data_IF_018768490184
#
_entry.id   IF_018768490184
#
_cell.length_a   1.000
_cell.length_b   1.000
_cell.length_c   1.000
_cell.angle_alpha   90.00
_cell.angle_beta   90.00
_cell.angle_gamma   90.00
#
_symmetry.space_group_name_H-M   'P 1'
#
loop_
_entity.id
_entity.type
_entity.pdbx_description
1 polymer ?
#
# COMPACT_ATOMS: atom_id res chain seq x y z
N UNK A 1 18.46 13.18 17.82
CA UNK A 1 18.58 13.48 16.34
C UNK A 1 17.26 14.63 16.48
N UNK A 2 17.17 15.95 16.29
CA UNK A 2 16.49 16.67 15.83
C UNK A 2 16.40 16.67 14.11
N UNK A 3 15.25 16.31 13.90
CA UNK A 3 14.96 16.70 12.53
C UNK A 3 15.17 17.85 12.14
N UNK A 4 16.30 18.38 11.49
CA UNK A 4 16.55 20.09 11.25
C UNK A 4 16.16 20.69 10.18
N UNK A 5 15.61 19.21 8.90
CA UNK A 5 15.72 20.16 7.91
C UNK A 5 14.13 20.56 7.29
N UNK A 6 13.48 21.32 6.26
CA UNK A 6 12.32 21.40 5.69
C UNK A 6 11.55 19.91 5.26
N UNK A 7 12.66 19.42 4.39
CA UNK A 7 12.36 18.47 3.77
C UNK A 7 11.86 17.30 4.64
N UNK A 8 12.90 17.10 5.83
CA UNK A 8 12.37 16.34 6.59
C UNK A 8 10.97 15.88 7.86
N UNK A 9 10.89 17.36 7.89
CA UNK A 9 9.42 17.88 8.63
C UNK A 9 8.45 17.35 7.89
N UNK A 10 8.96 17.99 5.96
CA UNK A 10 7.52 17.54 4.71
C UNK A 10 7.38 16.14 4.78
N UNK A 11 8.27 15.55 4.58
CA UNK A 11 8.20 13.67 5.05
C UNK A 11 7.12 13.22 5.91
N UNK A 12 7.35 13.83 7.18
CA UNK A 12 6.60 13.25 7.98
C UNK A 12 5.29 13.65 8.21
N UNK A 13 4.61 15.30 7.36
CA UNK A 13 3.54 15.41 7.17
C UNK A 13 2.70 14.57 6.24
N UNK A 14 3.17 13.46 5.62
CA UNK A 14 2.44 12.72 4.25
C UNK A 14 2.02 11.86 5.65
N UNK A 15 2.79 11.49 6.79
CA UNK A 15 2.23 10.24 7.27
C UNK A 15 0.43 10.90 7.69
N UNK A 16 0.42 12.26 7.92
CA UNK A 16 -0.99 12.43 8.43
C UNK A 16 -2.07 13.04 7.26
N UNK A 17 -2.21 12.57 6.20
CA UNK A 17 -2.43 12.84 5.19
C UNK A 17 -2.83 11.61 4.32
N UNK A 18 -4.07 11.54 3.57
CA UNK A 18 -4.20 10.09 2.85
C UNK A 18 -3.34 10.67 1.19
N UNK A 19 -4.05 11.83 0.42
CA UNK A 19 -3.88 12.24 -0.80
C UNK A 19 -2.59 13.40 -0.20
N UNK A 20 -1.46 12.90 -0.16
CA UNK A 20 -0.16 14.07 0.05
C UNK A 20 0.35 14.42 -1.82
N UNK A 21 1.38 15.94 -0.99
CA UNK A 21 1.75 16.50 -2.02
C UNK A 21 2.32 15.85 -3.22
N UNK A 22 3.26 14.89 -2.71
CA UNK A 22 4.51 13.72 -3.41
C UNK A 22 3.47 13.24 -4.33
N UNK A 23 2.22 12.10 -3.98
CA UNK A 23 1.06 11.44 -5.08
C UNK A 23 0.97 12.67 -6.15
N UNK A 24 0.64 13.93 -5.79
CA UNK A 24 0.13 15.04 -6.75
C UNK A 24 1.24 15.46 -7.61
N UNK A 25 2.38 15.04 -7.29
CA UNK A 25 3.33 15.57 -8.30
C UNK A 25 4.17 14.63 -8.76
N UNK A 26 3.76 13.41 -8.52
CA UNK A 26 4.52 12.32 -9.24
C UNK A 26 3.44 12.13 -10.40
N UNK A 27 2.21 11.84 -10.12
CA UNK A 27 1.12 11.89 -11.44
C UNK A 27 1.16 13.08 -12.46
N UNK A 28 1.45 14.00 -12.01
CA UNK A 28 1.62 15.39 -12.70
C UNK A 28 3.31 15.66 -13.45
N UNK A 29 4.14 14.75 -13.06
CA UNK A 29 5.32 14.44 -13.68
C UNK A 29 5.13 13.19 -14.75
N UNK A 30 3.94 12.80 -15.03
CA UNK A 30 3.60 11.60 -15.66
C UNK A 30 4.02 10.17 -15.43
N UNK A 31 3.86 9.77 -13.92
CA UNK A 31 3.87 8.55 -13.16
C UNK A 31 2.67 8.01 -13.94
N UNK A 32 2.74 6.79 -13.77
CA UNK A 32 1.87 5.67 -14.46
C UNK A 32 0.12 5.64 -13.63
N UNK A 33 0.56 5.94 -12.29
CA UNK A 33 -0.99 6.15 -11.37
C UNK A 33 -0.23 5.40 -9.91
N UNK A 34 -1.34 4.98 -9.50
CA UNK A 34 -1.21 4.63 -8.10
C UNK A 34 -2.00 2.86 -7.92
N UNK A 35 -1.04 2.27 -7.23
CA UNK A 35 -1.92 0.81 -6.96
C UNK A 35 -2.20 0.79 -5.35
N UNK A 36 -3.48 1.01 -5.07
CA UNK A 36 -3.73 0.59 -3.29
C UNK A 36 -2.95 -0.99 -2.61
N UNK A 37 -2.47 -1.14 -1.77
CA UNK A 37 -2.77 -2.17 -1.27
C UNK A 37 -3.41 -2.37 0.55
N UNK A 38 -3.79 -3.38 0.44
CA UNK A 38 -3.76 -4.10 2.33
C UNK A 38 -2.76 -4.98 2.15
N UNK A 39 -2.44 -4.79 3.88
CA UNK A 39 -1.18 -5.81 4.36
C UNK A 39 0.28 -5.73 4.44
N UNK A 40 0.99 -5.83 5.03
CA UNK A 40 2.10 -5.81 4.81
C UNK A 40 2.89 -6.77 3.75
N UNK A 41 2.25 -7.99 3.33
CA UNK A 41 2.84 -8.98 2.95
C UNK A 41 2.53 -9.41 1.92
N UNK A 42 1.71 -8.30 0.42
CA UNK A 42 1.44 -8.03 -0.59
C UNK A 42 2.55 -7.43 -1.02
N UNK A 43 3.04 -8.20 -2.68
CA UNK A 43 4.10 -8.01 -3.24
C UNK A 43 4.88 -6.01 -3.77
N UNK A 44 4.67 -4.98 -2.92
CA UNK A 44 4.93 -4.03 -3.17
C UNK A 44 5.96 -3.74 -4.55
N UNK A 45 6.84 -4.91 -4.20
CA UNK A 45 8.13 -4.52 -5.69
C UNK A 45 7.44 -4.74 -6.85
N UNK A 46 6.36 -5.92 -7.44
CA UNK A 46 5.97 -6.02 -8.26
C UNK A 46 4.57 -5.16 -8.44
N UNK A 47 4.19 -4.07 -8.01
CA UNK A 47 2.84 -2.74 -8.11
C UNK A 47 4.76 -2.22 -7.92
N UNK A 48 5.51 -1.93 -7.97
CA UNK A 48 6.77 -0.57 -8.23
C UNK A 48 7.28 -0.97 -9.58
N UNK A 49 7.67 -2.21 -10.14
CA UNK A 49 8.52 -2.72 -11.05
C UNK A 49 7.40 -2.51 -12.38
N UNK A 50 5.85 -2.72 -12.12
CA UNK A 50 5.18 -2.23 -13.23
C UNK A 50 4.75 -0.89 -13.47
N UNK A 51 5.66 0.03 -12.59
CA UNK A 51 5.70 2.03 -12.73
C UNK A 51 5.16 1.75 -12.08
N UNK A 52 3.92 1.48 -11.17
CA UNK A 52 2.49 2.36 -10.21
C UNK A 52 3.62 2.58 -8.93
N UNK A 53 2.78 3.45 -8.72
CA UNK A 53 3.14 3.95 -7.15
C UNK A 53 2.23 2.93 -6.41
N UNK A 54 3.15 1.99 -5.88
CA UNK A 54 2.36 1.10 -4.39
C UNK A 54 1.78 2.44 -3.25
N UNK A 55 1.00 2.55 -3.23
CA UNK A 55 -0.04 2.79 -1.64
C UNK A 55 -0.48 2.25 -0.82
N UNK A 56 0.10 2.30 0.48
CA UNK A 56 -0.79 1.46 1.92
C UNK A 56 -1.79 2.12 1.99
N UNK A 57 -2.90 1.28 1.86
CA UNK A 57 -4.38 1.95 2.50
C UNK A 57 -4.42 2.32 4.17
N UNK A 58 -5.33 3.46 4.25
CA UNK A 58 -4.89 3.41 6.09
C UNK A 58 -6.12 4.13 6.10
N UNK A 59 -6.13 4.37 7.48
CA UNK A 59 -8.02 4.59 8.41
C UNK A 59 -7.26 5.97 9.03
N UNK A 60 -6.31 6.75 8.58
CA UNK A 60 -5.51 8.06 9.07
C UNK A 60 -6.89 8.76 9.33
N UNK A 61 -7.17 9.60 8.30
CA UNK A 61 -8.18 11.02 8.10
C UNK A 61 -9.80 10.50 8.62
N UNK A 62 -9.69 9.10 8.78
CA UNK A 62 -11.53 8.73 8.90
C UNK A 62 -12.44 9.49 10.16
N UNK A 63 -13.09 10.07 10.14
CA UNK A 63 -13.71 10.51 11.85
C UNK A 63 -14.88 9.76 12.05
N UNK A 64 -15.58 8.96 10.89
CA UNK A 64 -17.01 8.33 10.77
C UNK A 64 -17.20 7.30 10.73
N UNK A 65 -18.11 6.42 10.42
CA UNK A 65 -18.22 4.82 10.08
C UNK A 65 -19.86 5.07 9.31
N UNK A 66 -20.53 6.18 9.07
CA UNK A 66 -21.47 6.27 8.63
C UNK A 66 -22.09 5.19 7.09
N UNK A 67 -21.42 5.85 6.24
CA UNK A 67 -21.06 4.77 4.51
C UNK A 67 -21.12 3.44 5.20
N UNK A 68 -19.82 3.10 6.27
CA UNK A 68 -19.34 1.08 6.12
C UNK A 68 -20.05 0.84 6.93
N UNK A 69 -20.88 1.07 7.96
CA UNK A 69 -21.89 1.08 8.97
C UNK A 69 -23.27 0.53 8.20
N UNK A 70 -23.44 0.85 7.25
CA UNK A 70 -24.65 0.45 6.23
C UNK A 70 -24.18 -0.66 5.25
N UNK A 71 -22.90 -1.18 5.59
CA UNK A 71 -22.04 -2.28 4.89
C UNK A 71 -21.97 -3.47 5.34
N UNK A 72 -20.87 -2.86 6.50
CA UNK A 72 -20.10 -3.57 7.24
C UNK A 72 -20.73 -3.70 8.62
N UNK A 73 -20.78 -4.89 9.04
CA UNK A 73 -21.31 -4.57 11.28
C UNK A 73 -20.87 -4.22 12.01
N UNK A 74 -20.90 -3.49 12.95
CA UNK A 74 -19.86 -3.06 14.26
C UNK A 74 -18.85 -3.76 14.82
N UNK A 75 -19.10 -5.29 14.51
CA UNK A 75 -18.17 -6.23 15.15
C UNK A 75 -17.41 -6.51 13.67
N UNK A 76 -17.11 -6.18 12.80
CA UNK A 76 -15.98 -6.19 11.43
C UNK A 76 -14.91 -5.31 12.36
N UNK A 77 -14.06 -5.81 12.21
CA UNK A 77 -12.43 -4.83 11.95
C UNK A 77 -12.49 -3.37 12.05
N UNK A 78 -12.12 -2.58 12.88
CA UNK A 78 -12.17 -1.36 12.77
C UNK A 78 -11.60 -0.36 11.48
N UNK A 79 -10.13 -1.23 11.14
CA UNK A 79 -9.68 -0.83 9.99
C UNK A 79 -10.39 -0.82 9.40
N UNK A 80 -10.75 -2.32 8.30
CA UNK A 80 -12.10 -2.59 7.52
C UNK A 80 -12.76 -1.67 7.12
N UNK A 81 -13.26 -1.03 7.95
CA UNK A 81 -14.53 -0.18 8.57
C UNK A 81 -14.26 1.10 8.11
N UNK A 82 -13.32 1.64 7.76
CA UNK A 82 -12.37 2.90 8.13
C UNK A 82 -11.87 3.05 7.04
N UNK A 83 -10.79 2.12 6.43
CA UNK A 83 -11.14 2.67 4.87
C UNK A 83 -11.62 1.83 3.95
N UNK A 84 -12.97 1.10 4.22
CA UNK A 84 -14.19 1.57 3.24
C UNK A 84 -14.91 2.79 3.45
N UNK A 85 -15.41 3.38 4.50
CA UNK A 85 -15.36 4.77 4.90
C UNK A 85 -14.62 5.99 4.16
N UNK A 86 -13.65 5.20 4.31
CA UNK A 86 -13.29 6.87 3.21
C UNK A 86 -13.21 6.25 1.59
N UNK A 87 -13.21 5.02 1.38
CA UNK A 87 -13.75 4.52 -0.21
C UNK A 87 -14.88 5.11 -0.81
N UNK A 88 -15.90 4.75 0.14
CA UNK A 88 -17.27 5.01 0.13
C UNK A 88 -17.15 7.00 -0.48
N UNK A 89 -16.90 7.51 0.39
CA UNK A 89 -16.31 9.02 0.75
C UNK A 89 -15.48 9.90 0.06
N UNK A 90 -14.91 8.98 -1.43
CA UNK A 90 -13.91 9.61 -2.20
C UNK A 90 -12.67 9.50 -2.44
N UNK A 91 -12.19 9.84 -1.22
CA UNK A 91 -10.73 10.10 -0.54
C UNK A 91 -10.09 9.27 -1.46
N UNK A 92 -10.21 7.52 -2.24
CA UNK A 92 -9.20 6.83 -2.60
C UNK A 92 -9.51 7.42 -3.90
N UNK A 93 -9.50 8.38 -4.53
CA UNK A 93 -10.21 8.33 -5.98
C UNK A 93 -9.12 8.91 -6.54
N UNK A 94 -7.86 8.74 -6.31
CA UNK A 94 -6.56 9.26 -6.68
C UNK A 94 -5.83 7.51 -7.31
N UNK A 95 -6.75 6.79 -6.91
CA UNK A 95 -6.10 5.10 -7.01
C UNK A 95 -6.97 4.38 -8.14
N UNK A 96 -5.66 3.92 -9.03
CA UNK A 96 -6.14 3.24 -10.25
C UNK A 96 -6.43 1.91 -9.92
N UNK A 97 -5.54 1.10 -8.95
CA UNK A 97 -6.05 -0.27 -8.62
C UNK A 97 -6.06 -0.36 -7.08
N UNK A 98 -6.79 -1.34 -6.62
CA UNK A 98 -6.40 -2.18 -5.18
C UNK A 98 -6.11 -3.35 -5.13
N UNK A 99 -5.27 -3.82 -4.86
CA UNK A 99 -4.56 -5.30 -4.27
C UNK A 99 -5.06 -5.63 -3.11
N UNK A 100 -6.29 -7.01 -3.03
CA UNK A 100 -6.25 -7.40 -1.36
C UNK A 100 -6.09 -8.70 -1.65
N UNK A 101 -6.04 -9.54 -0.43
CA UNK A 101 -5.40 -11.33 -0.41
C UNK A 101 -6.00 -11.44 0.81
N UNK A 102 -6.09 -12.73 0.48
CA UNK A 102 -6.87 -13.77 1.90
C UNK A 102 -5.81 -13.79 3.10
N UNK A 103 -5.23 -12.50 3.71
CA UNK A 103 -4.56 -12.18 5.12
C UNK A 103 -5.46 -12.56 6.30
N UNK A 104 -6.79 -11.89 6.24
CA UNK A 104 -7.21 -12.24 7.50
C UNK A 104 -9.03 -11.89 6.64
N UNK A 105 -10.13 -12.65 7.00
CA UNK A 105 -11.20 -13.11 7.03
C UNK A 105 -11.58 -11.99 6.69
N UNK A 106 -11.80 -10.57 6.82
CA UNK A 106 -12.37 -9.13 7.11
C UNK A 106 -11.48 -8.31 5.40
N UNK A 107 -9.98 -8.75 5.53
CA UNK A 107 -9.87 -8.21 4.26
C UNK A 107 -9.97 -8.97 3.59
N UNK A 108 -10.25 -10.55 3.36
CA UNK A 108 -10.46 -11.26 2.10
C UNK A 108 -12.01 -10.45 1.93
N UNK A 109 -13.32 -10.30 2.78
CA UNK A 109 -14.27 -9.85 2.06
C UNK A 109 -14.43 -8.82 1.55
N UNK A 110 -13.17 -7.16 1.86
CA UNK A 110 -13.25 -6.40 1.34
C UNK A 110 -12.83 -6.27 -0.30
N UNK A 111 -12.16 -7.38 -0.97
CA UNK A 111 -12.10 -7.37 -2.56
C UNK A 111 -13.52 -7.46 -2.90
N UNK A 112 -14.52 -8.32 -2.43
CA UNK A 112 -15.89 -8.43 -2.71
C UNK A 112 -16.74 -7.19 -2.82
N UNK A 113 -16.35 -6.85 -1.27
CA UNK A 113 -17.10 -5.09 -1.48
C UNK A 113 -16.55 -4.23 -2.25
N UNK A 114 -15.10 -3.88 -2.33
CA UNK A 114 -14.53 -2.79 -2.91
C UNK A 114 -15.39 -3.34 -4.91
N UNK A 115 -15.26 -4.52 -4.96
CA UNK A 115 -15.60 -4.66 -6.56
C UNK A 115 -17.15 -4.17 -6.93
N UNK A 116 -17.78 -4.77 -5.77
CA UNK A 116 -19.60 -3.93 -5.87
C UNK A 116 -19.90 -2.46 -5.78
N UNK A 117 -19.23 -1.72 -4.97
CA UNK A 117 -19.39 -0.68 -4.34
C UNK A 117 -18.80 0.49 -4.76
N UNK A 118 -17.42 0.04 -5.16
CA UNK A 118 -16.65 1.02 -5.37
C UNK A 118 -15.82 1.07 -6.51
N UNK A 119 -15.55 0.15 -7.16
CA UNK A 119 -15.10 -0.30 -8.66
C UNK A 119 -16.11 -0.23 -9.64
N UNK A 120 -17.55 -0.58 -9.11
CA UNK A 120 -18.76 -0.56 -10.29
C UNK A 120 -19.20 0.96 -10.05
N UNK A 121 -19.19 1.85 -8.39
CA UNK A 121 -19.36 3.18 -8.75
C UNK A 121 -18.52 4.19 -9.78
N UNK A 122 -17.14 4.28 -9.85
CA UNK A 122 -16.54 4.46 -10.68
C UNK A 122 -16.70 3.84 -12.08
N UNK A 123 -17.26 3.07 -12.40
CA UNK A 123 -17.56 3.11 -13.90
C UNK A 123 -16.57 1.77 -14.66
N UNK A 124 -15.52 1.41 -13.07
CA UNK A 124 -14.18 0.38 -13.49
C UNK A 124 -13.13 1.21 -13.56
N UNK A 125 -12.82 2.47 -13.60
CA UNK A 125 -11.81 3.11 -13.53
C UNK A 125 -10.87 2.40 -12.62
N UNK A 126 -11.12 2.13 -11.72
CA UNK A 126 -10.03 1.61 -10.53
C UNK A 126 -10.11 0.36 -10.50
N UNK A 127 -9.29 -0.64 -10.90
CA UNK A 127 -9.49 -2.02 -10.91
C UNK A 127 -9.29 -2.70 -8.98
N UNK A 128 -9.62 -3.46 -9.03
CA UNK A 128 -9.49 -4.47 -7.70
C UNK A 128 -9.37 -6.06 -8.18
N UNK A 129 -7.82 -6.09 -7.52
CA UNK A 129 -7.31 -7.23 -7.63
C UNK A 129 -7.10 -8.00 -6.38
N UNK A 130 -7.13 -9.82 -6.43
CA UNK A 130 -7.08 -10.54 -5.40
C UNK A 130 -5.58 -10.96 -5.33
N UNK A 131 -4.74 -11.42 -4.37
CA UNK A 131 -3.86 -12.66 -4.74
C UNK A 131 -3.88 -13.30 -3.39
N UNK A 132 -4.24 -14.89 -3.66
CA UNK A 132 -4.36 -15.76 -2.85
C UNK A 132 -2.58 -16.34 -2.56
N UNK A 133 -2.92 -16.16 -0.82
CA UNK A 133 -1.59 -16.75 -0.25
C UNK A 133 -1.83 -17.73 0.62
N UNK A 134 -1.04 -18.80 0.84
CA UNK A 134 -0.82 -19.82 1.30
C UNK A 134 -1.18 -19.83 2.92
N UNK A 135 -1.67 -20.47 3.83
CA UNK A 135 -1.84 -20.71 5.56
C UNK A 135 -0.85 -21.48 5.44
N UNK A 136 0.34 -22.10 4.78
CA UNK A 136 1.42 -23.29 5.56
C UNK A 136 2.31 -22.84 4.76
N UNK A 137 3.53 -23.73 5.28
CA UNK A 137 4.99 -23.59 4.87
C UNK A 137 5.05 -25.01 4.38
N UNK A 138 5.32 -25.03 3.16
CA UNK A 138 5.97 -26.04 2.39
C UNK A 138 5.87 -25.68 0.99
N UNK A 139 7.10 -27.03 0.46
CA UNK A 139 7.01 -26.77 -1.19
C UNK A 139 6.12 -26.83 -1.96
N UNK A 140 5.19 -27.08 -1.88
CA UNK A 140 3.91 -27.20 -2.49
C UNK A 140 3.26 -25.64 -2.75
N UNK A 141 3.37 -25.03 -1.36
CA UNK A 141 2.70 -23.86 -0.72
C UNK A 141 3.79 -22.74 -1.68
N UNK A 142 4.76 -22.93 -1.40
CA UNK A 142 5.84 -21.95 -1.87
C UNK A 142 5.97 -21.61 -3.55
N UNK A 143 4.82 -23.14 -4.22
CA UNK A 143 5.33 -22.91 -5.44
C UNK A 143 4.05 -22.19 -6.34
N UNK A 144 2.60 -22.47 -5.33
CA UNK A 144 1.47 -21.80 -5.25
C UNK A 144 1.85 -20.31 -5.31
N UNK A 145 2.67 -20.15 -4.37
CA UNK A 145 2.64 -18.53 -4.23
C UNK A 145 3.30 -17.96 -5.25
N UNK A 146 4.50 -18.66 -6.33
CA UNK A 146 5.17 -18.43 -7.11
C UNK A 146 3.94 -18.17 -8.45
N UNK A 147 3.44 -19.32 -8.47
CA UNK A 147 2.08 -19.52 -9.87
C UNK A 147 1.11 -18.25 -9.69
N UNK A 148 0.78 -17.65 -8.03
CA UNK A 148 -0.38 -16.60 -7.80
C UNK A 148 0.32 -14.88 -8.41
N UNK A 149 1.64 -14.79 -8.02
CA UNK A 149 2.72 -13.67 -8.46
C UNK A 149 2.49 -14.01 -10.01
N UNK A 150 2.82 -14.98 -10.81
CA UNK A 150 3.11 -14.82 -12.13
C UNK A 150 1.62 -14.57 -12.27
N UNK A 151 0.23 -15.29 -12.19
CA UNK A 151 -0.95 -14.91 -12.39
C UNK A 151 -1.08 -13.13 -12.22
N UNK A 152 -0.78 -12.47 -10.90
CA UNK A 152 -1.09 -10.81 -10.69
C UNK A 152 -0.07 -10.35 -11.37
N UNK A 153 1.06 -10.56 -12.04
CA UNK A 153 1.83 -10.64 -13.11
C UNK A 153 1.38 -9.95 -14.44
N UNK A 154 0.59 -10.69 -14.61
CA UNK A 154 0.16 -11.05 -16.50
C UNK A 154 -1.00 -10.17 -16.16
N UNK A 155 -1.84 -10.27 -15.38
CA UNK A 155 -3.16 -9.32 -14.96
C UNK A 155 -2.97 -7.67 -14.98
N UNK A 156 -1.52 -7.49 -14.04
CA UNK A 156 -1.28 -6.25 -14.17
C UNK A 156 -1.21 -6.01 -15.69
N UNK A 157 -0.04 -6.58 -16.47
CA UNK A 157 0.54 -6.36 -17.66
C UNK A 157 -1.06 -6.14 -18.75
N UNK A 158 -1.76 -6.86 -18.89
CA UNK A 158 -3.09 -7.19 -19.22
C UNK A 158 -3.78 -6.01 -18.84
N UNK A 159 -3.78 -5.44 -17.58
CA UNK A 159 -5.19 -4.53 -17.18
C UNK A 159 -4.71 -3.19 -17.92
N UNK A 160 -2.93 -2.86 -17.35
CA UNK A 160 -2.81 -1.52 -17.84
C UNK A 160 -1.60 -1.35 -19.41
N UNK A 161 -1.62 -2.39 -19.91
CA UNK A 161 -1.28 -2.36 -21.32
C UNK A 161 0.08 -2.18 -21.32
N UNK A 162 0.78 -2.55 -20.48
CA UNK A 162 2.30 -2.87 -19.89
C UNK A 162 2.76 -4.27 -19.95
N UNK A 163 4.54 -4.00 -19.77
CA UNK A 163 5.39 -5.45 -19.46
C UNK A 163 6.49 -5.03 -18.51
N UNK A 164 6.02 -5.52 -17.62
CA UNK A 164 6.55 -6.41 -16.54
C UNK A 164 8.11 -7.35 -16.79
N UNK A 165 9.11 -6.78 -16.79
CA UNK A 165 9.89 -7.63 -17.35
C UNK A 165 10.89 -7.92 -15.92
N UNK A 166 11.60 -9.06 -16.12
CA UNK A 166 12.38 -9.71 -14.84
C UNK A 166 13.52 -8.80 -14.50
N UNK A 167 14.29 -8.21 -15.54
CA UNK A 167 14.70 -7.15 -14.91
C UNK A 167 14.52 -5.85 -13.84
N UNK A 168 12.79 -5.82 -14.22
CA UNK A 168 12.09 -4.08 -14.09
C UNK A 168 11.96 -4.90 -11.91
N UNK A 169 12.08 -6.39 -12.03
CA UNK A 169 11.46 -6.95 -10.87
C UNK A 169 12.71 -7.03 -9.68
N UNK A 170 14.03 -7.70 -10.57
CA UNK A 170 14.94 -8.03 -9.87
C UNK A 170 15.45 -6.37 -8.99
N UNK A 171 15.15 -4.90 -10.18
CA UNK A 171 15.44 -3.68 -9.59
C UNK A 171 14.63 -2.86 -8.33
N UNK A 172 13.44 -3.40 -8.76
CA UNK A 172 12.40 -2.87 -7.56
C UNK A 172 13.04 -4.16 -6.31
N UNK A 173 13.24 -5.35 -6.39
CA UNK A 173 13.64 -6.00 -4.89
C UNK A 173 14.63 -5.44 -4.58
N UNK A 174 16.05 -4.83 -5.18
CA UNK A 174 16.98 -4.31 -4.94
C UNK A 174 16.75 -2.97 -4.40
N UNK A 175 16.01 -2.14 -4.70
CA UNK A 175 15.45 -0.74 -3.88
C UNK A 175 14.69 -1.38 -2.96
N UNK A 176 13.68 -2.17 -2.69
CA UNK A 176 13.29 -2.54 -1.55
C UNK A 176 13.78 -3.31 -0.47
N UNK A 177 14.87 -3.70 -0.55
CA UNK A 177 16.09 -4.06 0.14
C UNK A 177 16.60 -2.94 0.45
N UNK A 178 17.16 -2.42 -0.02
CA UNK A 178 17.68 -0.92 0.36
C UNK A 178 17.00 0.14 1.47
N UNK A 179 15.97 -0.06 0.73
CA UNK A 179 14.40 0.92 1.80
C UNK A 179 14.42 -0.27 3.57
N UNK A 180 14.34 -1.55 3.81
CA UNK A 180 14.53 -2.41 4.50
C UNK A 180 15.25 -2.66 5.61
N UNK A 181 16.60 -1.81 5.13
CA UNK A 181 17.75 -2.33 5.72
C UNK A 181 18.11 -0.30 6.28
N UNK A 182 17.83 0.11 5.70
CA UNK A 182 17.64 2.14 6.55
C UNK A 182 16.30 1.80 7.11
N UNK A 183 15.18 1.31 7.05
CA UNK A 183 14.34 0.79 8.21
C UNK A 183 14.66 0.48 9.44
N UNK A 184 15.21 -0.42 9.53
CA UNK A 184 16.44 -1.39 10.45
C UNK A 184 16.98 -0.47 10.99
N UNK A 185 18.37 0.40 10.35
CA UNK A 185 19.24 1.45 10.96
C UNK A 185 18.13 2.39 12.18
N UNK A 186 16.99 2.92 10.81
CA UNK A 186 16.35 4.06 12.27
C UNK A 186 16.21 2.94 13.01
N UNK A 187 15.16 1.79 13.07
CA UNK A 187 15.00 1.28 14.26
C UNK A 187 16.04 0.85 15.61
N UNK A 188 17.20 1.10 15.23
CA UNK A 188 18.42 0.27 15.82
C UNK A 188 18.79 1.88 16.86
N UNK A 189 18.62 3.25 16.44
CA UNK A 189 18.46 4.36 17.13
C UNK A 189 17.13 4.25 18.25
N UNK A 190 16.20 3.33 17.94
CA UNK A 190 15.58 3.34 19.14
C UNK A 190 16.04 2.33 20.11
N UNK A 191 16.55 1.64 20.05
CA UNK A 191 17.24 0.44 21.00
C UNK A 191 18.64 1.32 22.05
N UNK A 192 19.03 2.00 21.74
CA UNK A 192 19.93 2.65 22.59
C UNK A 192 19.63 3.16 23.88
N UNK A 193 20.38 3.02 24.82
CA UNK A 193 20.40 3.28 26.09
C UNK A 193 19.74 4.87 26.43
N UNK A 194 19.86 5.92 25.06
CA UNK A 194 19.18 7.07 25.14
C UNK A 194 18.79 7.04 23.87
N UNK A 195 17.77 6.36 23.83
CA UNK A 195 16.85 6.91 22.20
C UNK A 195 17.16 7.93 21.29
N UNK A 196 17.50 7.85 20.33
CA UNK A 196 18.07 8.81 19.06
C UNK A 196 16.54 9.54 18.68
N UNK A 197 15.56 8.57 18.50
CA UNK A 197 14.32 8.61 17.30
C UNK A 197 13.27 8.34 18.64
N UNK A 198 12.14 9.27 18.38
CA UNK A 198 10.82 8.89 19.10
C UNK A 198 10.49 7.62 18.47
N UNK A 199 8.98 6.54 19.53
CA UNK A 199 8.48 5.78 18.25
C UNK A 199 7.54 6.74 17.62
N UNK A 200 7.01 8.01 18.17
CA UNK A 200 5.81 8.68 17.35
C UNK A 200 6.79 8.98 15.92
N UNK A 201 8.09 9.30 15.81
CA UNK A 201 8.48 10.11 14.80
C UNK A 201 8.72 8.76 13.71
N UNK A 202 9.28 7.64 14.62
CA UNK A 202 9.41 6.16 13.97
C UNK A 202 8.02 5.95 13.06
N UNK A 203 6.98 5.93 13.87
CA UNK A 203 5.62 5.34 13.15
C UNK A 203 5.54 6.35 11.76
N UNK A 204 5.58 8.06 12.24
CA UNK A 204 5.38 8.95 11.27
C UNK A 204 6.15 8.24 10.15
N UNK A 205 7.87 8.54 9.99
CA UNK A 205 8.28 7.93 8.94
C UNK A 205 8.24 6.45 8.51
N UNK A 206 7.78 5.94 9.09
CA UNK A 206 7.15 4.46 8.36
C UNK A 206 5.53 4.15 7.68
N UNK A 207 5.27 4.95 7.75
CA UNK A 207 3.62 6.28 7.62
C UNK A 207 4.14 6.66 6.22
N UNK A 208 4.85 7.41 6.27
CA UNK A 208 5.60 8.50 4.56
C UNK A 208 6.11 7.60 3.66
N UNK A 209 6.85 6.50 4.48
CA UNK A 209 7.34 5.92 3.56
C UNK A 209 6.49 4.65 2.85
N UNK A 210 5.00 4.12 3.11
CA UNK A 210 4.32 3.45 2.42
C UNK A 210 3.10 4.23 1.72
N UNK A 211 3.52 5.36 1.48
CA UNK A 211 2.89 6.41 0.44
C UNK A 211 3.64 7.05 -0.42
N UNK A 212 4.99 6.88 -0.44
CA UNK A 212 5.79 7.28 -1.28
C UNK A 212 6.41 6.47 -2.62
N UNK A 213 7.64 6.42 -3.83
CA UNK A 213 8.02 5.81 -4.16
C UNK A 213 9.31 5.51 -3.12
N UNK A 214 9.88 4.31 -3.66
CA UNK A 214 11.05 3.75 -2.26
C UNK A 214 12.32 4.61 -3.05
N UNK A 215 12.78 5.09 -4.24
CA UNK A 215 13.62 5.88 -4.37
C UNK A 215 13.52 7.47 -3.99
N UNK A 216 12.37 7.86 -3.45
CA UNK A 216 12.19 9.32 -2.66
C UNK A 216 12.40 9.05 -1.29
N UNK A 217 11.82 7.72 -0.95
CA UNK A 217 11.93 7.76 0.48
C UNK A 217 13.06 7.17 1.27
N UNK A 218 14.79 6.11 0.26
CA UNK A 218 15.93 6.16 0.63
C UNK A 218 16.92 7.09 0.58
#
# INVERSE_FOLDING_TARGET
MELNSQLQTEFLDYAQTIDNPYIKDWLKKGGKGVIGYYCSNLPEELIHAAGFLPFRIRGTTNKDYLMSDAILSRFNCTFVRSTLNLALNHVYDFLDGLLVANTCDHIRRMYGIFKKKVEKAKNGDMKVFFLSLPHRYSKDAWQWTRDELDAFRNTLNTTYNIEIRDEDIHNALNLYKENTDLMRELYDFRMLDNPKLSGVDFIKISLANMSVRKEYAN
#
